data_IF_281261665532
#
_entry.id   IF_281261665532
#
_cell.length_a   1.000
_cell.length_b   1.000
_cell.length_c   1.000
_cell.angle_alpha   90.00
_cell.angle_beta   90.00
_cell.angle_gamma   90.00
#
_symmetry.space_group_name_H-M   'P 1'
#
loop_
_entity.id
_entity.type
_entity.pdbx_description
1 polymer ?
#
# COMPACT_ATOMS: atom_id res chain seq x y z
N UNK A 1 -9.25 2.42 -0.31
CA UNK A 1 -7.73 2.81 -0.08
C UNK A 1 -8.27 4.20 0.86
N UNK A 2 -7.90 4.37 2.33
CA UNK A 2 -7.78 5.67 2.83
C UNK A 2 -6.53 5.70 4.06
N UNK A 3 -6.15 7.27 3.62
CA UNK A 3 -5.22 7.93 4.37
C UNK A 3 -5.72 8.67 5.77
N UNK A 4 -5.01 8.35 6.68
CA UNK A 4 -5.57 9.29 7.84
C UNK A 4 -4.18 9.20 8.52
N UNK A 5 -3.28 10.73 9.28
CA UNK A 5 -2.72 11.15 10.17
C UNK A 5 -3.12 10.74 11.71
N UNK A 6 -1.97 10.18 12.45
CA UNK A 6 -2.13 10.46 13.94
C UNK A 6 -1.07 10.92 14.41
N UNK A 7 -1.22 11.18 15.66
CA UNK A 7 -0.08 12.09 16.26
C UNK A 7 1.63 11.40 16.26
N UNK A 8 1.59 9.96 16.52
CA UNK A 8 2.58 9.23 16.47
C UNK A 8 2.77 8.45 15.41
N UNK A 9 1.98 8.04 14.52
CA UNK A 9 2.00 7.32 13.21
C UNK A 9 1.03 7.77 12.13
N UNK A 10 0.71 7.46 10.61
CA UNK A 10 0.15 7.30 9.73
C UNK A 10 -0.59 5.95 9.88
N UNK A 11 -1.95 6.36 9.22
CA UNK A 11 -2.82 4.77 8.77
C UNK A 11 -2.77 4.84 7.32
N UNK A 12 -2.70 3.82 7.09
CA UNK A 12 -3.13 3.69 5.37
C UNK A 12 -4.13 1.83 5.74
N UNK A 13 -5.09 2.53 4.95
CA UNK A 13 -6.31 1.37 4.99
C UNK A 13 -6.77 0.92 3.68
N UNK A 14 -6.37 -0.69 3.24
CA UNK A 14 -6.89 -0.80 2.28
C UNK A 14 -8.24 -1.89 2.43
N UNK A 15 -9.21 -1.26 1.54
CA UNK A 15 -10.96 -1.96 2.05
C UNK A 15 -11.01 -3.08 1.00
N UNK A 16 -12.01 -4.35 0.67
CA UNK A 16 -12.08 -5.24 0.52
C UNK A 16 -13.11 -5.35 0.09
N UNK A 17 -13.66 -6.24 -0.76
CA UNK A 17 -15.24 -6.61 -0.59
C UNK A 17 -14.62 -8.31 -0.70
N UNK A 18 -15.39 -8.76 0.21
CA UNK A 18 -15.60 -10.49 0.60
C UNK A 18 -14.57 -10.43 2.16
N UNK A 19 -13.17 -10.80 1.60
CA UNK A 19 -12.38 -11.08 2.57
C UNK A 19 -11.19 -9.97 2.88
N UNK A 20 -10.01 -10.35 3.54
CA UNK A 20 -8.93 -9.69 3.66
C UNK A 20 -7.82 -10.68 2.81
N UNK A 21 -7.49 -10.49 1.92
CA UNK A 21 -6.63 -11.65 1.52
C UNK A 21 -5.46 -12.01 2.09
N UNK A 22 -4.90 -13.04 1.13
CA UNK A 22 -3.34 -13.10 2.07
C UNK A 22 -2.26 -12.03 1.49
N UNK A 23 -1.33 -11.99 2.80
CA UNK A 23 -0.47 -10.70 2.31
C UNK A 23 1.08 -10.62 2.81
N UNK A 24 1.99 -9.69 2.23
CA UNK A 24 2.89 -10.08 2.96
C UNK A 24 3.01 -7.92 2.81
N UNK A 25 4.05 -7.75 4.22
CA UNK A 25 4.39 -6.16 4.67
C UNK A 25 5.61 -6.34 4.63
N UNK A 26 7.22 -5.37 3.92
CA UNK A 26 8.12 -5.66 4.45
C UNK A 26 8.44 -4.35 4.14
N UNK A 27 9.57 -4.02 4.73
CA UNK A 27 10.58 -2.83 4.12
C UNK A 27 11.61 -3.11 2.82
N UNK A 28 11.52 -2.53 1.85
CA UNK A 28 12.27 -2.61 0.39
C UNK A 28 13.58 -1.49 0.31
N UNK A 29 14.25 -1.93 -0.42
CA UNK A 29 15.47 -0.72 -0.73
C UNK A 29 14.70 -0.16 -1.99
N UNK A 30 14.28 -1.30 -2.83
CA UNK A 30 13.56 -0.29 -4.43
C UNK A 30 12.38 -1.17 -4.07
N UNK A 31 11.60 -0.31 -4.80
CA UNK A 31 9.84 -0.75 -5.65
C UNK A 31 10.29 -0.23 -6.69
N UNK A 32 10.17 -1.63 -7.54
CA UNK A 32 10.18 -1.51 -9.01
C UNK A 32 8.40 -1.98 -9.04
N UNK A 33 7.65 -1.29 -10.50
CA UNK A 33 6.43 -1.25 -10.50
C UNK A 33 6.54 -2.99 -11.18
N UNK A 34 5.77 -4.18 -10.52
CA UNK A 34 5.77 -5.47 -10.87
C UNK A 34 4.95 -5.25 -12.56
N UNK A 35 5.75 -6.28 -13.50
CA UNK A 35 5.29 -5.98 -14.62
C UNK A 35 5.92 -5.15 -15.90
N UNK A 36 6.27 -3.49 -15.47
CA UNK A 36 6.86 -3.02 -16.45
C UNK A 36 8.39 -2.87 -15.98
N UNK A 37 8.97 -3.18 -14.34
CA UNK A 37 9.91 -2.84 -14.36
C UNK A 37 10.66 -1.77 -13.77
N UNK A 38 9.97 -1.04 -14.10
CA UNK A 38 9.84 0.81 -13.88
C UNK A 38 10.42 0.99 -12.55
N UNK A 39 11.60 1.78 -12.19
CA UNK A 39 11.87 2.18 -10.49
C UNK A 39 10.93 3.15 -9.81
N UNK A 40 10.09 2.95 -9.02
CA UNK A 40 9.76 4.07 -8.48
C UNK A 40 10.38 4.83 -7.54
N UNK A 41 10.42 6.33 -8.23
CA UNK A 41 11.84 7.19 -7.40
C UNK A 41 11.43 7.50 -6.01
N UNK A 42 12.40 6.62 -4.96
CA UNK A 42 12.15 6.86 -3.63
C UNK A 42 12.61 7.89 -3.20
N UNK A 43 13.46 8.86 -4.03
CA UNK A 43 14.37 9.81 -3.49
C UNK A 43 15.02 9.74 -2.41
N UNK A 44 15.68 8.63 -2.48
CA UNK A 44 16.69 8.22 -1.43
C UNK A 44 16.15 7.64 0.04
N UNK A 45 14.55 7.30 -0.07
CA UNK A 45 13.60 7.22 0.65
C UNK A 45 13.77 5.63 0.90
N UNK A 46 12.73 5.07 1.67
CA UNK A 46 12.44 3.82 2.23
C UNK A 46 10.88 3.06 1.36
N UNK A 47 10.35 2.33 0.82
CA UNK A 47 9.10 1.81 0.84
C UNK A 47 8.61 0.85 1.48
N UNK A 48 7.67 0.63 2.31
CA UNK A 48 7.24 -0.28 2.96
C UNK A 48 6.09 -0.63 1.63
N UNK A 49 6.57 -1.86 1.03
CA UNK A 49 5.46 -2.96 0.47
C UNK A 49 4.67 -3.52 0.95
N UNK A 50 3.44 -3.22 0.39
CA UNK A 50 2.34 -4.59 0.75
C UNK A 50 1.75 -4.89 -0.58
N UNK A 51 1.98 -6.33 -0.67
CA UNK A 51 1.76 -7.86 -1.48
C UNK A 51 0.69 -8.18 -1.37
N UNK A 52 -0.20 -8.26 -1.95
CA UNK A 52 -1.89 -8.92 -2.04
C UNK A 52 -2.40 -10.08 -2.76
N UNK A 53 -2.09 -10.89 -2.15
CA UNK A 53 -2.90 -12.68 -2.73
C UNK A 53 -3.91 -13.03 -2.53
N UNK A 54 -5.08 -13.50 -3.02
CA UNK A 54 -4.85 -13.23 -4.47
C UNK A 54 -5.95 -11.58 -4.37
N UNK A 55 -5.56 -10.68 -5.12
CA UNK A 55 -6.02 -9.72 -5.04
C UNK A 55 -6.57 -8.91 -6.71
N UNK A 56 -7.22 -7.91 -7.11
CA UNK A 56 -7.51 -7.51 -8.10
C UNK A 56 -7.67 -5.92 -7.65
N UNK A 57 -7.26 -5.10 -7.94
CA UNK A 57 -7.34 -3.72 -8.37
C UNK A 57 -7.66 -3.09 -9.12
N UNK A 58 -8.71 -3.81 -10.01
CA UNK A 58 -9.61 -3.70 -10.92
C UNK A 58 -10.75 -4.03 -11.00
N UNK A 59 -12.45 -3.70 -11.77
CA UNK A 59 -13.55 -4.81 -11.52
C UNK A 59 -12.59 -5.90 -13.00
N UNK A 60 -14.30 -6.30 -12.90
CA UNK A 60 -14.40 -7.60 -14.13
C UNK A 60 -14.70 -6.46 -15.07
N UNK A 61 -14.68 -5.95 -15.52
CA UNK A 61 -14.88 -4.84 -17.03
C UNK A 61 -13.13 -3.78 -16.73
N UNK A 62 -12.35 -4.44 -15.71
CA UNK A 62 -10.94 -3.71 -15.88
C UNK A 62 -10.97 -1.94 -15.55
N UNK A 63 -12.15 -1.42 -14.76
CA UNK A 63 -12.24 -0.49 -14.19
C UNK A 63 -11.28 -0.05 -13.13
N UNK A 64 -10.10 0.50 -13.07
CA UNK A 64 -9.36 0.70 -11.86
C UNK A 64 -10.42 1.35 -10.64
N UNK A 65 -9.96 0.08 -9.34
CA UNK A 65 -11.34 0.39 -8.21
C UNK A 65 -10.11 1.61 -7.24
N UNK A 66 -8.87 2.42 -7.89
CA UNK A 66 -7.94 3.18 -7.54
C UNK A 66 -7.38 3.30 -8.15
N UNK A 67 -6.85 4.65 -8.81
CA UNK A 67 -6.00 5.65 -9.39
C UNK A 67 -4.80 5.25 -9.48
N UNK A 68 -3.86 4.41 -8.10
CA UNK A 68 -3.02 3.91 -8.08
C UNK A 68 -1.96 5.31 -7.37
N UNK A 69 -1.96 6.26 -7.33
CA UNK A 69 -1.56 6.71 -6.51
C UNK A 69 -1.73 7.65 -5.72
N UNK A 70 -1.69 8.13 -4.50
CA UNK A 70 -2.00 8.88 -3.26
C UNK A 70 -0.82 9.56 -2.74
N UNK A 71 -1.09 11.19 -2.46
CA UNK A 71 0.31 12.04 -2.09
C UNK A 71 -0.52 12.80 -1.08
N UNK A 72 -0.11 12.09 0.61
CA UNK A 72 -0.54 12.61 1.86
C UNK A 72 -0.15 14.39 1.40
N UNK A 73 -0.85 14.67 2.76
CA UNK A 73 -0.75 16.37 2.67
C UNK A 73 0.16 17.02 4.04
N UNK A 74 0.51 15.94 4.54
CA UNK A 74 1.49 15.79 5.75
C UNK A 74 1.65 14.13 6.22
N UNK A 75 2.49 13.94 7.35
CA UNK A 75 2.95 12.72 8.37
C UNK A 75 4.26 12.09 7.59
N UNK A 76 4.77 11.46 8.09
CA UNK A 76 5.52 10.21 7.45
C UNK A 76 5.57 9.80 6.32
N UNK A 77 4.33 8.87 5.92
CA UNK A 77 4.13 8.89 4.65
C UNK A 77 4.20 9.95 3.52
N UNK A 78 5.23 9.99 2.99
CA UNK A 78 5.35 10.95 1.82
C UNK A 78 5.05 10.53 0.52
N UNK A 79 4.21 9.38 0.22
CA UNK A 79 3.39 8.77 -1.02
C UNK A 79 3.20 7.26 -0.86
N UNK A 80 2.14 7.00 -1.53
CA UNK A 80 1.68 5.75 -2.01
C UNK A 80 1.43 5.70 -3.43
N UNK A 81 1.54 4.59 -3.69
CA UNK A 81 1.88 4.04 -5.36
C UNK A 81 1.60 2.46 -5.11
N UNK A 82 0.83 2.20 -6.30
CA UNK A 82 0.23 1.28 -6.82
C UNK A 82 1.79 0.55 -7.73
N UNK A 83 2.42 -0.39 -7.11
CA UNK A 83 3.28 -1.00 -7.90
C UNK A 83 2.88 -2.39 -8.83
N UNK A 84 1.99 -2.90 -9.03
CA UNK A 84 1.46 -4.15 -9.52
C UNK A 84 -0.20 -4.57 -9.29
N UNK A 85 -0.60 -4.70 -10.83
CA UNK A 85 -2.38 -5.12 -10.56
C UNK A 85 -2.16 -6.15 -11.84
N UNK A 86 -1.35 -7.69 -11.43
CA UNK A 86 -1.40 -8.77 -12.63
C UNK A 86 -1.82 -10.06 -11.68
N UNK A 87 -2.29 -10.75 -12.73
CA UNK A 87 -2.17 -11.95 -12.17
C UNK A 87 -2.43 -12.54 -10.92
N UNK A 88 -3.51 -11.82 -10.58
CA UNK A 88 -4.33 -11.53 -9.15
C UNK A 88 -3.48 -11.81 -7.56
N UNK A 89 -2.15 -10.07 -8.25
CA UNK A 89 -1.25 -10.02 -7.50
C UNK A 89 -1.40 -8.33 -7.29
N UNK A 90 -1.69 -7.83 -6.18
CA UNK A 90 -1.31 -6.17 -6.22
C UNK A 90 -0.54 -5.61 -5.20
N UNK A 91 0.20 -4.77 -6.13
CA UNK A 91 1.04 -4.38 -5.30
C UNK A 91 1.29 -3.13 -4.61
N UNK A 92 1.70 -2.24 -3.02
CA UNK A 92 1.25 -1.30 -2.97
C UNK A 92 2.86 -0.92 -2.59
N UNK A 93 2.99 0.30 -2.55
CA UNK A 93 4.29 0.92 -2.14
C UNK A 93 4.04 2.03 -1.09
N UNK A 94 4.51 2.28 -0.03
CA UNK A 94 4.24 3.33 1.11
C UNK A 94 5.50 4.27 1.13
N UNK A 95 5.67 5.18 0.74
CA UNK A 95 6.81 6.01 0.94
C UNK A 95 7.28 6.46 2.02
N UNK A 96 8.22 6.31 2.58
CA UNK A 96 8.45 7.14 3.70
C UNK A 96 10.33 7.28 3.57
N UNK A 97 10.68 8.57 4.57
CA UNK A 97 12.41 8.60 4.86
C UNK A 97 13.13 7.65 5.24
N UNK A 98 12.37 6.76 5.93
CA UNK A 98 13.50 5.61 6.36
C UNK A 98 12.51 4.50 6.96
N UNK A 99 13.18 3.36 7.18
CA UNK A 99 12.32 2.17 8.19
C UNK A 99 12.34 2.64 9.38
N UNK A 100 11.07 2.12 9.73
CA UNK A 100 10.55 2.55 11.44
C UNK A 100 9.33 1.54 11.28
N UNK A 101 8.75 1.36 12.68
CA UNK A 101 8.07 0.69 13.17
C UNK A 101 6.49 0.31 12.40
N UNK A 102 6.36 -0.25 11.97
CA UNK A 102 4.73 -0.43 11.60
C UNK A 102 3.95 -1.56 12.25
N UNK A 103 2.18 -1.57 12.21
CA UNK A 103 1.58 -2.65 12.74
C UNK A 103 0.66 -2.76 11.13
N UNK A 104 0.45 -4.25 11.23
CA UNK A 104 -0.67 -4.45 10.47
C UNK A 104 -2.36 -5.41 11.43
N UNK A 105 -3.11 -4.92 11.08
CA UNK A 105 -4.00 -5.40 11.71
C UNK A 105 -5.05 -5.35 11.30
N UNK A 106 -5.82 -6.41 10.66
CA UNK A 106 -7.15 -7.21 10.13
C UNK A 106 -8.44 -6.62 10.88
N UNK A 107 -8.99 -6.11 10.06
CA UNK A 107 -10.83 -5.86 10.58
C UNK A 107 -11.71 -6.29 9.75
N UNK A 108 -12.78 -6.91 10.30
CA UNK A 108 -13.50 -7.70 9.93
C UNK A 108 -14.89 -7.04 9.73
N UNK A 109 -16.10 -7.02 9.08
CA UNK A 109 -17.11 -6.31 9.00
C UNK A 109 -17.36 -4.67 8.85
N UNK A 110 -16.85 -3.97 7.40
CA UNK A 110 -16.20 -4.49 6.61
C UNK A 110 -14.94 -4.60 6.47
N UNK A 111 -14.22 -5.83 5.97
CA UNK A 111 -12.80 -6.51 5.25
C UNK A 111 -12.20 -5.20 4.94
N UNK A 112 -10.59 -5.16 6.15
CA UNK A 112 -10.01 -4.02 5.80
C UNK A 112 -8.62 -4.78 6.48
N UNK A 113 -7.23 -4.37 5.53
CA UNK A 113 -6.00 -4.42 6.05
C UNK A 113 -5.37 -2.84 6.66
N UNK A 114 -5.37 -2.79 7.96
CA UNK A 114 -5.16 -1.21 8.62
C UNK A 114 -3.22 -1.76 8.77
N UNK A 115 -2.78 -0.83 8.01
CA UNK A 115 -1.52 -0.27 7.79
C UNK A 115 -1.00 0.45 9.00
N UNK A 116 -0.51 0.53 10.18
CA UNK A 116 -0.12 2.08 11.16
C UNK A 116 1.46 2.01 10.78
N UNK A 117 1.89 3.21 10.45
CA UNK A 117 3.47 3.33 10.18
C UNK A 117 3.43 4.99 11.27
N UNK A 118 4.69 4.49 12.12
CA UNK A 118 5.58 5.19 12.96
C UNK A 118 6.11 6.44 12.14
N UNK A 119 6.02 7.91 12.95
CA UNK A 119 6.55 8.69 12.55
C UNK A 119 6.90 9.75 13.44
#
# INVERSE_FOLDING_TARGET
>A
MRFGRHPSFDRVVVDFQGGVPGYTVRWVRESHEEGSGRPIDLKGGRALHIRLVPANAHTEDGTPTWNGTTVPAAGGITGIAKTGDFEGVVGIALLAPGVTGFKVTELAAPPRLVVDVAH
#
